data_IF_864659788428
#
_entry.id   IF_864659788428
#
_cell.length_a   1.000
_cell.length_b   1.000
_cell.length_c   1.000
_cell.angle_alpha   90.00
_cell.angle_beta   90.00
_cell.angle_gamma   90.00
#
_symmetry.space_group_name_H-M   'P 1'
#
loop_
_entity.id
_entity.type
_entity.pdbx_description
1 polymer ?
#
# COMPACT_ATOMS: atom_id res chain seq x y z
N UNK A 1 10.72 -9.07 3.06
CA UNK A 1 9.85 -9.39 2.49
C UNK A 1 8.82 -8.45 1.76
N UNK A 2 8.60 -8.23 0.56
CA UNK A 2 8.22 -6.88 0.07
C UNK A 2 7.23 -7.40 -1.19
N UNK A 3 6.15 -6.49 -1.26
CA UNK A 3 4.85 -6.70 -2.37
C UNK A 3 5.63 -6.52 -3.98
N UNK A 4 5.97 -6.79 -4.38
CA UNK A 4 6.10 -6.76 -5.83
C UNK A 4 5.18 -6.12 -6.72
N UNK A 5 5.30 -4.39 -6.56
CA UNK A 5 4.64 -3.43 -7.29
C UNK A 5 4.98 -3.65 -8.79
N UNK A 6 5.22 -4.75 -9.49
CA UNK A 6 5.32 -4.76 -11.08
C UNK A 6 5.43 -6.52 -11.22
N UNK A 7 4.37 -6.41 -10.41
CA UNK A 7 3.44 -8.17 -10.15
C UNK A 7 2.56 -8.01 -11.64
N UNK A 8 2.47 -9.55 -12.85
CA UNK A 8 1.77 -9.24 -13.90
C UNK A 8 0.41 -9.47 -13.02
N UNK A 9 0.11 -10.13 -11.94
CA UNK A 9 -1.49 -10.56 -11.25
C UNK A 9 -1.41 -9.44 -9.60
N UNK A 10 -1.74 -8.40 -9.52
CA UNK A 10 -1.66 -7.50 -8.07
C UNK A 10 -2.42 -8.42 -7.12
N UNK A 11 -3.54 -9.48 -7.38
CA UNK A 11 -4.62 -9.68 -6.27
C UNK A 11 -4.00 -11.46 -6.58
N UNK A 12 -3.09 -11.64 -7.27
CA UNK A 12 -2.09 -12.87 -7.06
C UNK A 12 -0.93 -12.70 -6.36
N UNK A 13 -0.14 -11.66 -6.28
CA UNK A 13 0.31 -10.71 -5.27
C UNK A 13 -0.09 -10.68 -4.16
N UNK A 14 -1.09 -10.28 -3.91
CA UNK A 14 -1.46 -9.92 -2.71
C UNK A 14 -1.73 -11.25 -1.68
N UNK A 15 -2.52 -12.31 -2.36
CA UNK A 15 -2.84 -13.30 -1.75
C UNK A 15 -1.25 -13.99 -1.28
N UNK A 16 -0.41 -14.13 -2.53
CA UNK A 16 0.93 -14.34 -2.24
C UNK A 16 1.81 -13.82 -1.12
N UNK A 17 1.49 -12.35 -0.72
CA UNK A 17 1.77 -11.61 0.22
C UNK A 17 1.49 -12.14 2.01
N UNK A 18 -0.27 -12.21 1.99
CA UNK A 18 -1.11 -12.62 2.99
C UNK A 18 -0.66 -13.78 3.55
N UNK A 19 -0.58 -15.03 2.22
CA UNK A 19 0.00 -16.58 3.16
C UNK A 19 1.41 -16.51 4.16
N UNK A 20 2.24 -15.85 2.81
CA UNK A 20 3.73 -15.88 3.91
C UNK A 20 3.49 -15.18 5.45
N UNK A 21 2.73 -14.29 5.29
CA UNK A 21 2.51 -13.32 6.82
C UNK A 21 1.85 -14.69 7.71
N UNK A 22 0.56 -15.78 7.17
CA UNK A 22 0.00 -16.52 8.07
C UNK A 22 1.18 -18.10 7.83
N UNK A 23 2.14 -17.94 6.68
CA UNK A 23 3.14 -19.33 6.97
C UNK A 23 3.98 -18.75 8.07
N UNK A 24 4.29 -17.74 8.56
CA UNK A 24 5.53 -17.59 9.68
C UNK A 24 4.89 -17.28 11.15
N UNK A 25 2.99 -17.35 11.13
CA UNK A 25 2.48 -17.44 12.00
C UNK A 25 1.99 -15.60 12.81
N UNK A 26 1.93 -14.71 11.80
CA UNK A 26 1.67 -13.50 11.56
C UNK A 26 2.17 -12.48 12.01
N UNK A 27 2.22 -11.18 12.12
CA UNK A 27 3.12 -10.51 12.81
C UNK A 27 2.91 -10.18 14.53
N UNK A 28 3.92 -9.73 15.47
CA UNK A 28 4.29 -9.68 16.54
C UNK A 28 4.13 -8.23 16.70
N UNK A 29 4.85 -7.67 16.15
CA UNK A 29 4.46 -5.84 16.22
C UNK A 29 4.84 -5.24 14.26
N UNK A 30 3.83 -4.38 14.53
CA UNK A 30 4.28 -3.21 13.12
C UNK A 30 4.00 -1.77 13.69
N UNK A 31 5.11 -1.48 12.75
CA UNK A 31 5.38 -0.15 13.44
C UNK A 31 5.02 0.65 11.89
N UNK A 32 4.05 1.66 12.15
CA UNK A 32 3.72 2.54 10.86
C UNK A 32 3.95 3.77 11.25
N UNK A 33 4.21 4.74 10.05
CA UNK A 33 3.61 6.04 10.05
C UNK A 33 2.15 6.36 10.05
N UNK A 34 1.96 7.89 10.31
CA UNK A 34 0.52 7.92 10.32
C UNK A 34 0.54 9.11 9.37
N UNK A 35 -0.07 9.58 8.40
CA UNK A 35 -0.55 10.35 7.50
C UNK A 35 -0.80 11.60 7.80
N UNK A 36 -1.21 13.01 7.06
CA UNK A 36 -1.70 14.30 7.60
C UNK A 36 -3.40 13.93 7.28
N UNK A 37 -3.61 12.95 7.02
CA UNK A 37 -5.36 12.62 6.79
C UNK A 37 -5.75 11.57 7.59
N UNK A 38 -4.61 10.74 8.79
CA UNK A 38 -5.21 9.82 9.61
C UNK A 38 -5.01 8.34 8.46
N UNK A 39 -4.05 8.35 7.22
CA UNK A 39 -4.26 6.97 6.96
C UNK A 39 -3.27 6.73 7.37
N UNK A 40 -3.07 5.30 7.05
CA UNK A 40 -1.92 4.50 7.29
C UNK A 40 -1.73 3.91 5.71
N UNK A 41 -0.25 3.60 5.78
CA UNK A 41 0.59 3.10 4.25
C UNK A 41 -0.39 3.44 3.19
N UNK A 42 -1.50 2.87 2.08
CA UNK A 42 -2.12 3.89 1.41
C UNK A 42 -3.52 3.58 2.05
N UNK A 43 -3.97 3.36 2.85
CA UNK A 43 -5.34 2.72 3.31
C UNK A 43 -5.80 4.37 3.70
N UNK A 44 -6.19 5.06 2.50
CA UNK A 44 -6.84 6.50 2.76
C UNK A 44 -8.34 6.52 3.64
N UNK A 45 -8.56 7.45 4.10
CA UNK A 45 -10.42 8.18 4.24
C UNK A 45 -10.63 7.33 3.67
N UNK A 46 -12.00 6.40 4.10
CA UNK A 46 -13.02 5.89 3.05
C UNK A 46 -12.56 3.89 3.09
N UNK A 47 -11.42 3.55 3.49
CA UNK A 47 -10.99 2.43 3.20
C UNK A 47 -11.51 1.54 4.27
N UNK A 48 -11.99 0.40 3.69
CA UNK A 48 -12.75 -0.72 4.61
C UNK A 48 -11.86 -0.90 5.80
N UNK A 49 -12.62 -0.53 7.01
CA UNK A 49 -11.60 -1.48 8.48
C UNK A 49 -11.00 -2.78 8.60
N UNK A 50 -11.83 -3.40 7.82
CA UNK A 50 -11.69 -5.25 7.57
C UNK A 50 -11.05 -5.29 6.39
N UNK A 51 -10.44 -4.41 5.76
CA UNK A 51 -9.75 -4.42 4.50
C UNK A 51 -8.01 -5.16 4.66
N UNK A 52 -8.22 -6.14 3.32
CA UNK A 52 -6.83 -6.56 3.33
C UNK A 52 -5.96 -6.37 2.01
N UNK A 53 -4.84 -7.05 2.18
CA UNK A 53 -3.42 -6.10 1.37
C UNK A 53 -4.60 -6.51 -0.14
N UNK A 54 -4.50 -5.27 -0.89
CA UNK A 54 -4.85 -4.93 -2.41
C UNK A 54 -3.93 -4.34 -2.80
N UNK A 55 -4.12 -3.90 -4.34
CA UNK A 55 -3.76 -2.77 -5.14
C UNK A 55 -5.08 -1.93 -4.70
N UNK A 56 -4.68 -0.27 -4.74
CA UNK A 56 -5.65 0.75 -4.16
C UNK A 56 -5.10 1.87 -5.01
N UNK A 57 -6.15 2.56 -5.78
CA UNK A 57 -5.88 3.65 -6.44
C UNK A 57 -5.40 5.22 -5.22
N UNK A 58 -4.07 5.72 -5.77
CA UNK A 58 -3.53 6.71 -4.27
C UNK A 58 -4.84 8.08 -5.27
N UNK A 59 -4.62 8.39 -3.82
CA UNK A 59 -5.55 10.19 -3.53
C UNK A 59 -4.73 11.18 -4.63
N UNK A 60 -5.44 12.22 -4.80
CA UNK A 60 -4.53 13.46 -5.09
C UNK A 60 -3.10 13.78 -4.45
N UNK A 61 -3.94 14.02 -2.93
CA UNK A 61 -2.98 14.02 -1.92
C UNK A 61 -2.10 13.44 -1.43
N UNK A 62 -2.09 11.95 -1.80
CA UNK A 62 -1.24 11.26 -1.40
C UNK A 62 0.01 11.07 -2.29
N UNK A 63 -0.49 11.63 -3.56
CA UNK A 63 0.37 11.27 -4.97
C UNK A 63 1.01 12.70 -5.06
N UNK A 64 0.91 13.81 -4.02
CA UNK A 64 1.30 15.40 -4.04
C UNK A 64 1.83 15.00 -2.59
N UNK A 65 1.76 14.49 -1.93
CA UNK A 65 2.69 14.16 -1.10
C UNK A 65 4.29 13.80 -1.12
N UNK A 66 3.51 12.39 -1.79
CA UNK A 66 5.32 11.55 -2.58
C UNK A 66 5.53 12.33 -3.56
N UNK A 67 5.26 13.40 -4.27
CA UNK A 67 6.26 13.87 -5.85
C UNK A 67 7.01 14.31 -5.38
N UNK A 68 8.03 15.13 -4.76
CA UNK A 68 9.41 15.29 -3.91
C UNK A 68 10.35 13.98 -4.50
N UNK A 69 9.59 13.21 -4.37
CA UNK A 69 10.77 11.69 -4.50
C UNK A 69 11.25 11.22 -5.90
N UNK A 70 10.12 12.10 -6.56
CA UNK A 70 10.33 12.06 -8.29
C UNK A 70 10.54 12.97 -9.15
N UNK A 71 10.98 12.69 -10.44
CA UNK A 71 11.47 13.83 -11.18
C UNK A 71 10.49 15.02 -11.54
N UNK A 72 9.25 14.35 -11.57
CA UNK A 72 7.90 14.92 -12.21
C UNK A 72 6.73 14.40 -11.29
N UNK A 73 5.56 15.36 -11.38
CA UNK A 73 4.22 14.89 -10.58
C UNK A 73 3.90 13.95 -11.46
N UNK A 74 4.22 13.88 -12.81
CA UNK A 74 3.42 12.55 -13.70
C UNK A 74 4.63 11.69 -13.52
N UNK A 75 5.31 11.37 -13.12
CA UNK A 75 5.97 10.70 -12.83
C UNK A 75 5.68 9.49 -11.66
N UNK A 76 4.35 9.99 -10.43
CA UNK A 76 4.21 9.59 -9.28
C UNK A 76 3.18 8.36 -9.57
N UNK A 77 3.67 7.44 -8.96
CA UNK A 77 2.21 5.76 -9.76
C UNK A 77 1.20 6.59 -9.25
N UNK A 78 -0.33 5.93 -9.91
CA UNK A 78 -1.42 6.39 -10.15
C UNK A 78 -2.11 4.83 -8.84
N UNK A 79 -1.64 4.00 -8.67
CA UNK A 79 -1.46 3.03 -8.03
C UNK A 79 -0.51 2.40 -7.17
N UNK A 80 -0.83 1.87 -5.53
CA UNK A 80 -0.15 0.96 -5.18
C UNK A 80 -0.44 -0.05 -4.48
N UNK A 81 0.46 -1.47 -4.36
CA UNK A 81 0.03 -2.60 -2.82
C UNK A 81 0.14 -1.65 -1.74
N UNK A 82 -0.52 -2.04 -0.81
CA UNK A 82 -0.89 -1.78 0.46
C UNK A 82 -1.76 -2.82 1.40
#
# INVERSE_FOLDING_TARGET
HFLNGLAEDPTAECRRYEERIVAVGGLDLVVLGIGVNGHIAFNEPGSPVDSRTRLVTLCRESRAASAYLFASAEEVPHQGLT
#
